data_IF_401169714987
#
_entry.id   IF_401169714987
#
_cell.length_a   1.000
_cell.length_b   1.000
_cell.length_c   1.000
_cell.angle_alpha   90.00
_cell.angle_beta   90.00
_cell.angle_gamma   90.00
#
_symmetry.space_group_name_H-M   'P 1'
#
loop_
_entity.id
_entity.type
_entity.pdbx_description
1 polymer ?
#
# COMPACT_ATOMS: atom_id res chain seq x y z
N UNK A 1 -5.87 30.09 14.26
CA UNK A 1 -5.65 29.20 13.29
C UNK A 1 -4.50 28.56 14.03
N UNK A 2 -4.03 27.06 13.95
CA UNK A 2 -3.08 26.30 14.68
C UNK A 2 -2.36 26.32 13.02
N UNK A 3 -0.55 26.89 13.31
CA UNK A 3 0.62 27.21 12.62
C UNK A 3 0.65 26.23 11.76
N UNK A 4 1.11 24.93 12.76
CA UNK A 4 1.62 23.73 12.46
C UNK A 4 0.36 23.03 11.36
N UNK A 5 -0.63 23.06 11.63
CA UNK A 5 -1.96 22.48 10.92
C UNK A 5 -1.94 23.69 9.55
N UNK A 6 -2.02 24.30 9.48
CA UNK A 6 -1.72 25.08 7.80
C UNK A 6 0.06 24.77 7.48
N UNK A 7 0.63 24.46 7.77
CA UNK A 7 1.85 24.33 7.09
C UNK A 7 2.14 23.00 6.89
N UNK A 8 1.53 21.96 7.86
CA UNK A 8 1.10 20.47 7.27
C UNK A 8 0.23 20.57 6.33
N UNK A 9 -1.34 21.28 5.81
CA UNK A 9 -1.84 21.49 4.93
C UNK A 9 -1.04 21.62 3.70
N UNK A 10 -0.76 22.82 3.51
CA UNK A 10 0.50 23.02 2.41
C UNK A 10 1.22 22.70 1.99
N UNK A 11 2.23 22.28 3.12
CA UNK A 11 2.99 20.90 2.58
C UNK A 11 2.69 19.70 1.75
N UNK A 12 1.24 18.90 2.33
CA UNK A 12 0.78 17.57 2.01
C UNK A 12 0.23 18.44 0.47
N UNK A 13 -0.30 19.06 0.37
CA UNK A 13 -1.46 19.88 -0.71
C UNK A 13 -0.06 19.93 -1.97
N UNK A 14 1.07 20.29 -1.66
CA UNK A 14 2.24 21.17 -2.70
C UNK A 14 2.96 19.52 -3.35
N UNK A 15 2.85 18.76 -2.21
CA UNK A 15 3.53 17.70 -2.31
C UNK A 15 2.58 16.60 -3.11
N UNK A 16 1.44 16.74 -2.90
CA UNK A 16 0.53 15.73 -3.61
C UNK A 16 0.04 16.34 -4.74
N UNK A 17 0.55 17.57 -5.07
CA UNK A 17 0.31 17.50 -7.30
C UNK A 17 1.83 17.44 -7.33
N UNK A 18 2.61 17.70 -6.68
CA UNK A 18 4.44 16.90 -6.95
C UNK A 18 4.18 14.99 -7.49
N UNK A 19 3.47 14.73 -6.15
CA UNK A 19 3.20 12.89 -6.58
C UNK A 19 2.31 12.63 -7.68
N UNK A 20 1.25 13.59 -8.02
CA UNK A 20 0.88 13.37 -9.02
C UNK A 20 1.22 13.52 -11.01
N UNK A 21 2.32 14.42 -10.68
CA UNK A 21 3.27 14.35 -11.79
C UNK A 21 4.27 13.48 -11.61
N UNK A 22 4.56 12.59 -10.89
CA UNK A 22 5.44 11.86 -10.93
C UNK A 22 4.75 10.26 -11.51
N UNK A 23 3.32 10.39 -10.55
CA UNK A 23 2.70 9.36 -11.44
C UNK A 23 2.47 9.17 -12.93
N UNK A 24 2.65 10.54 -13.64
CA UNK A 24 2.54 10.73 -15.18
C UNK A 24 3.59 10.65 -15.47
N UNK A 25 4.69 11.14 -14.99
CA UNK A 25 6.27 10.28 -15.48
C UNK A 25 6.81 8.76 -15.18
N UNK A 26 6.29 8.28 -14.13
CA UNK A 26 6.51 6.80 -13.79
C UNK A 26 5.38 5.94 -13.51
N UNK A 27 4.68 5.06 -14.35
CA UNK A 27 3.40 4.49 -14.91
C UNK A 27 3.80 3.40 -13.45
N UNK A 28 4.75 3.05 -12.66
CA UNK A 28 4.53 2.14 -11.94
C UNK A 28 4.46 2.54 -10.78
N UNK A 29 3.92 3.63 -10.65
CA UNK A 29 3.41 4.15 -9.34
C UNK A 29 2.46 4.81 -9.19
N UNK A 30 1.42 4.05 -8.68
CA UNK A 30 -0.22 4.11 -8.28
C UNK A 30 -0.40 5.21 -7.81
N UNK A 31 -0.47 6.16 -7.61
CA UNK A 31 -0.83 7.51 -7.43
C UNK A 31 -2.30 7.55 -5.81
N UNK A 32 -2.92 6.67 -6.04
CA UNK A 32 -4.10 6.74 -4.75
C UNK A 32 -3.56 5.87 -3.85
N UNK A 33 -2.60 4.71 -3.85
CA UNK A 33 -2.18 3.75 -3.39
C UNK A 33 -1.12 4.49 -2.66
N UNK A 34 -0.20 5.60 -3.06
CA UNK A 34 0.87 6.46 -2.66
C UNK A 34 -0.04 7.60 -1.48
N UNK A 35 -1.31 7.86 -1.67
CA UNK A 35 -1.89 8.71 -0.82
C UNK A 35 -2.57 7.67 0.24
N UNK A 36 -2.80 6.69 -0.33
CA UNK A 36 -3.06 5.55 1.21
C UNK A 36 -1.69 5.23 2.34
N UNK A 37 -0.86 4.74 1.56
CA UNK A 37 0.55 4.48 2.57
C UNK A 37 0.97 6.00 3.08
N UNK A 38 0.66 7.37 2.21
CA UNK A 38 0.87 8.28 2.87
C UNK A 38 0.35 8.97 4.39
N UNK A 39 -1.81 8.31 4.31
CA UNK A 39 -1.88 8.62 5.32
C UNK A 39 -1.54 7.68 6.55
N UNK A 40 -1.41 6.53 5.89
CA UNK A 40 -0.85 5.67 7.09
C UNK A 40 0.50 5.86 7.29
N UNK A 41 1.19 6.71 7.23
CA UNK A 41 2.38 6.83 7.50
C UNK A 41 2.29 7.71 9.00
N UNK A 42 1.61 8.66 8.99
CA UNK A 42 0.60 10.14 9.91
C UNK A 42 -0.44 8.85 10.65
N UNK A 43 -1.00 7.73 10.13
CA UNK A 43 -1.48 7.25 11.41
C UNK A 43 -0.99 6.54 12.51
N UNK A 44 0.29 5.93 11.93
CA UNK A 44 0.91 5.57 12.68
C UNK A 44 2.71 6.32 13.57
N UNK A 45 2.11 7.26 13.12
CA UNK A 45 3.07 8.37 14.28
C UNK A 45 3.99 9.08 13.28
N UNK A 46 4.33 9.26 12.17
CA UNK A 46 4.63 10.38 11.21
C UNK A 46 6.28 10.34 11.44
N UNK A 47 6.94 9.48 12.25
CA UNK A 47 8.43 9.18 12.14
C UNK A 47 9.24 7.89 11.68
N UNK A 48 10.47 7.77 12.37
CA UNK A 48 11.46 6.94 11.55
C UNK A 48 10.70 5.19 11.39
N UNK A 49 10.01 4.95 12.70
CA UNK A 49 9.10 3.75 12.94
C UNK A 49 8.53 3.63 11.95
N UNK A 50 7.46 5.01 12.16
CA UNK A 50 6.16 4.84 11.16
C UNK A 50 6.76 4.52 9.76
N UNK A 51 7.42 5.44 8.91
CA UNK A 51 8.09 4.37 7.72
C UNK A 51 8.31 3.59 7.61
N UNK A 52 9.34 2.35 8.40
CA UNK A 52 9.86 1.28 8.51
C UNK A 52 8.40 0.19 8.54
N UNK A 53 7.48 0.21 9.42
CA UNK A 53 6.17 -0.25 9.73
C UNK A 53 5.33 -0.08 8.48
N UNK A 54 5.10 1.02 7.99
CA UNK A 54 4.48 1.72 6.82
C UNK A 54 4.25 0.43 5.97
N UNK A 55 5.63 0.69 5.45
CA UNK A 55 6.38 -0.25 4.07
C UNK A 55 6.53 -1.43 4.60
N UNK A 56 7.16 -2.22 5.82
CA UNK A 56 7.11 -3.32 5.67
C UNK A 56 5.33 -4.34 6.19
N UNK A 57 5.18 -3.64 6.96
CA UNK A 57 4.12 -4.02 7.00
C UNK A 57 2.40 -4.17 5.43
N UNK A 58 2.65 -2.82 4.75
CA UNK A 58 2.14 -2.44 3.64
C UNK A 58 2.22 -3.96 2.72
N UNK A 59 4.07 -3.75 2.48
CA UNK A 59 4.47 -5.10 1.20
C UNK A 59 3.39 -6.42 1.77
N UNK A 60 4.14 -6.73 3.34
CA UNK A 60 3.47 -7.72 3.44
C UNK A 60 2.08 -7.91 2.80
N UNK A 61 1.03 -7.08 3.02
CA UNK A 61 -0.07 -7.35 2.68
C UNK A 61 -0.28 -7.38 1.59
N UNK A 62 0.20 -6.63 0.98
CA UNK A 62 0.59 -6.73 -0.67
C UNK A 62 1.05 -8.13 -1.26
N UNK A 63 1.95 -8.88 -0.78
CA UNK A 63 2.43 -9.84 -1.41
C UNK A 63 1.02 -11.19 -1.03
N UNK A 64 0.63 -11.32 0.77
CA UNK A 64 -0.52 -11.96 0.76
C UNK A 64 -1.50 -12.01 -0.44
N UNK A 65 -2.10 -10.01 -0.84
CA UNK A 65 -3.15 -10.44 -1.90
C UNK A 65 -2.21 -11.22 -3.14
N UNK A 66 -1.54 -10.90 -3.21
CA UNK A 66 -0.70 -11.65 -4.54
C UNK A 66 -1.31 -13.15 -4.54
N UNK A 67 -0.67 -13.69 -3.35
CA UNK A 67 -0.93 -15.24 -3.16
C UNK A 67 -2.08 -15.22 -3.24
N UNK A 68 -3.04 -14.62 -2.77
CA UNK A 68 -4.68 -14.93 -3.05
C UNK A 68 -4.77 -15.26 -4.69
N UNK A 69 -4.52 -14.50 -5.33
CA UNK A 69 -5.02 -14.40 -6.68
C UNK A 69 -4.20 -16.00 -7.36
N UNK A 70 -2.58 -16.06 -7.18
CA UNK A 70 -2.32 -17.28 -7.33
C UNK A 70 -2.53 -18.21 -6.94
N UNK A 71 -3.03 -18.75 -6.27
CA UNK A 71 -3.25 -20.04 -5.44
C UNK A 71 -4.53 -20.57 -5.23
N UNK A 72 -5.93 -19.51 -5.79
CA UNK A 72 -7.02 -19.42 -5.90
C UNK A 72 -7.36 -19.48 -7.77
N UNK A 73 -6.19 -19.15 -8.42
CA UNK A 73 -6.36 -19.58 -9.90
C UNK A 73 -5.75 -21.01 -10.06
N UNK A 74 -5.04 -21.63 -9.07
CA UNK A 74 -3.67 -22.41 -9.25
C UNK A 74 -4.68 -23.72 -8.70
N UNK A 75 -5.29 -23.67 -7.75
CA UNK A 75 -5.73 -24.83 -6.81
C UNK A 75 -7.48 -24.46 -6.67
N UNK A 76 -8.25 -25.47 -6.73
CA UNK A 76 -9.63 -24.74 -7.05
C UNK A 76 -9.83 -25.90 -5.86
N UNK A 77 -10.64 -24.87 -4.99
CA UNK A 77 -10.65 -25.95 -3.02
C UNK A 77 -12.20 -25.29 -3.06
N UNK A 78 -13.32 -26.12 -3.47
CA UNK A 78 -14.50 -26.16 -3.07
C UNK A 78 -15.70 -25.75 -4.14
N UNK A 79 -15.59 -25.71 -5.09
CA UNK A 79 -15.68 -25.11 -6.18
C UNK A 79 -16.25 -23.79 -6.39
N UNK A 80 -17.58 -23.33 -6.19
CA UNK A 80 -18.16 -22.15 -6.11
C UNK A 80 -17.51 -21.59 -4.76
N UNK A 81 -16.90 -21.95 -3.84
CA UNK A 81 -16.59 -21.26 -2.63
C UNK A 81 -15.01 -21.09 -2.48
N UNK A 82 -14.16 -21.61 -3.88
CA UNK A 82 -12.56 -21.06 -3.77
C UNK A 82 -12.24 -20.17 -3.69
N UNK A 83 -13.10 -18.83 -3.62
CA UNK A 83 -12.60 -17.20 -4.03
C UNK A 83 -12.73 -17.23 -2.44
N UNK A 84 -14.03 -17.18 -1.44
CA UNK A 84 -14.43 -17.36 -0.30
C UNK A 84 -13.15 -17.95 0.94
N UNK A 85 -12.96 -19.13 0.28
CA UNK A 85 -11.98 -20.14 1.25
C UNK A 85 -10.86 -19.53 1.18
N UNK A 86 -10.22 -18.99 -0.26
CA UNK A 86 -8.96 -18.63 -0.28
C UNK A 86 -8.28 -16.98 0.38
N UNK A 87 -9.55 -16.51 0.11
CA UNK A 87 -9.94 -15.52 1.17
C UNK A 87 -9.78 -15.61 2.79
N UNK A 88 -10.64 -16.05 3.14
CA UNK A 88 -10.71 -16.43 4.70
C UNK A 88 -9.14 -17.28 5.06
N UNK A 89 -8.17 -17.90 3.98
CA UNK A 89 -7.37 -18.44 4.43
C UNK A 89 -5.78 -17.41 4.13
N UNK A 90 -5.98 -16.65 2.90
CA UNK A 90 -4.78 -15.42 2.98
C UNK A 90 -5.53 -14.44 4.11
N UNK A 91 -6.28 -14.08 4.21
CA UNK A 91 -6.63 -12.88 5.61
C UNK A 91 -5.94 -13.60 6.83
N UNK A 92 -6.65 -14.82 7.51
CA UNK A 92 -5.76 -15.44 8.58
C UNK A 92 -4.67 -15.28 8.36
N UNK A 93 -3.61 -15.53 7.82
CA UNK A 93 -2.30 -15.56 7.19
C UNK A 93 -1.96 -14.30 7.43
N UNK A 94 -2.50 -13.34 7.02
CA UNK A 94 -2.24 -12.08 7.06
C UNK A 94 -2.15 -11.49 8.66
N UNK A 95 -3.60 -11.56 9.32
CA UNK A 95 -3.37 -10.98 10.52
C UNK A 95 -2.69 -12.17 11.76
N UNK A 96 -2.21 -13.31 11.96
CA UNK A 96 -1.32 -14.10 12.03
C UNK A 96 -0.12 -13.72 12.06
N UNK A 97 0.63 -13.37 10.70
CA UNK A 97 1.45 -12.75 10.53
C UNK A 97 2.26 -10.97 11.22
N UNK A 98 1.04 -10.57 11.81
CA UNK A 98 1.26 -9.33 12.36
C UNK A 98 1.61 -9.57 14.09
N UNK A 99 1.91 -10.72 14.12
CA UNK A 99 2.82 -11.32 15.57
C UNK A 99 4.33 -11.06 15.02
N UNK A 100 4.74 -10.94 13.67
CA UNK A 100 5.99 -10.90 13.75
C UNK A 100 5.85 -9.33 13.61
N UNK A 101 7.00 -8.83 14.61
CA UNK A 101 7.25 -7.49 14.79
C UNK A 101 7.77 -6.33 13.99
N UNK A 102 8.05 -7.03 12.63
CA UNK A 102 8.16 -5.92 11.37
C UNK A 102 6.92 -5.71 10.75
N UNK A 103 6.09 -6.73 10.67
CA UNK A 103 4.64 -6.57 10.23
C UNK A 103 3.77 -6.44 11.15
N UNK A 104 3.84 -5.90 12.37
CA UNK A 104 2.82 -5.70 13.69
C UNK A 104 1.90 -4.71 13.54
N UNK A 105 1.97 -4.09 12.67
CA UNK A 105 0.62 -3.26 12.10
C UNK A 105 -0.26 -3.62 11.30
N UNK A 106 -1.21 -4.30 11.97
CA UNK A 106 -2.47 -4.89 10.94
C UNK A 106 -3.38 -4.17 10.14
N UNK A 107 -3.33 -2.63 10.99
CA UNK A 107 -4.23 -1.74 9.86
C UNK A 107 -3.44 -1.50 8.62
N UNK A 108 -2.21 -1.20 8.87
CA UNK A 108 -1.32 -1.41 7.51
C UNK A 108 -1.13 -2.45 6.27
N UNK A 109 -1.45 -3.41 7.43
CA UNK A 109 -0.58 -4.93 6.39
C UNK A 109 -2.66 -4.93 5.95
N UNK A 110 -3.36 -4.66 6.37
CA UNK A 110 -4.92 -4.93 5.91
C UNK A 110 -5.23 -4.24 4.77
N UNK A 111 -4.31 -2.67 4.43
CA UNK A 111 -4.11 -2.02 3.40
C UNK A 111 -3.65 -2.22 2.32
N UNK A 112 -2.63 -2.76 2.49
CA UNK A 112 -1.52 -3.16 2.12
C UNK A 112 -2.91 -4.38 0.50
N UNK A 113 -2.97 -5.46 1.83
CA UNK A 113 -4.10 -6.20 0.88
C UNK A 113 -4.61 -6.22 0.30
N UNK A 114 -5.72 -5.24 1.02
CA UNK A 114 -6.84 -4.50 0.26
C UNK A 114 -6.58 -3.61 -1.13
N UNK A 115 -5.52 -2.50 -1.17
CA UNK A 115 -5.35 -2.00 -2.35
C UNK A 115 -4.61 -2.86 -3.39
N UNK A 116 -3.89 -4.08 -3.06
CA UNK A 116 -3.55 -4.60 -4.00
C UNK A 116 -4.79 -5.59 -4.54
N UNK A 117 -5.57 -6.30 -3.98
CA UNK A 117 -6.55 -6.88 -3.81
C UNK A 117 -8.21 -5.61 -5.01
N UNK A 118 -7.80 -4.84 -4.90
CA UNK A 118 -8.66 -3.61 -5.19
C UNK A 118 -8.17 -3.11 -7.03
N UNK A 119 -6.60 -2.85 -6.70
CA UNK A 119 -5.90 -2.74 -8.15
C UNK A 119 -5.59 -3.94 -8.89
N UNK A 120 -5.94 -5.20 -8.63
CA UNK A 120 -5.90 -7.06 -9.52
C UNK A 120 -7.26 -6.85 -10.03
N UNK A 121 -8.33 -6.71 -9.36
CA UNK A 121 -9.89 -6.78 -9.85
C UNK A 121 -10.81 -5.47 -10.63
N UNK A 122 -10.19 -4.61 -10.17
CA UNK A 122 -10.99 -3.59 -10.73
C UNK A 122 -10.24 -2.40 -11.72
N UNK A 123 -8.70 -2.75 -11.61
CA UNK A 123 -8.00 -1.51 -12.49
C UNK A 123 -7.73 -2.61 -13.81
N UNK A 124 -8.57 -2.20 -15.33
CA UNK A 124 -8.44 -2.39 -16.56
C UNK A 124 -9.23 -3.59 -16.21
N UNK A 125 -10.39 -3.86 -15.62
CA UNK A 125 -10.97 -5.28 -15.71
C UNK A 125 -10.66 -5.92 -15.13
N UNK A 126 -9.86 -6.49 -14.21
CA UNK A 126 -9.12 -7.44 -13.96
C UNK A 126 -8.12 -8.12 -14.91
N UNK A 127 -7.28 -7.25 -15.56
CA UNK A 127 -6.01 -7.72 -16.88
C UNK A 127 -5.14 -7.94 -15.93
N UNK A 128 -4.85 -7.54 -14.59
CA UNK A 128 -3.66 -7.33 -13.80
C UNK A 128 -3.93 -9.04 -13.00
N UNK A 129 -4.33 -9.73 -13.08
CA UNK A 129 -4.30 -11.18 -12.64
C UNK A 129 -3.54 -11.72 -13.12
N UNK A 130 -3.63 -11.93 -14.46
CA UNK A 130 -2.63 -13.21 -15.07
C UNK A 130 -1.01 -12.53 -14.91
N UNK A 131 -1.15 -11.30 -14.84
CA UNK A 131 0.64 -10.96 -14.28
C UNK A 131 0.88 -11.00 -13.17
N UNK A 132 0.45 -11.24 -12.11
CA UNK A 132 0.86 -11.33 -10.84
C UNK A 132 1.42 -12.63 -10.67
N UNK A 133 1.56 -13.80 -11.72
CA UNK A 133 2.77 -14.94 -11.46
C UNK A 133 3.98 -14.36 -12.63
N UNK A 134 3.92 -13.01 -12.68
CA UNK A 134 5.21 -12.88 -14.00
C UNK A 134 6.10 -12.44 -13.22
N UNK A 135 7.64 -12.60 -13.18
CA UNK A 135 8.63 -11.88 -12.35
C UNK A 135 9.20 -10.74 -13.35
N UNK A 136 8.31 -9.25 -13.45
CA UNK A 136 8.36 -8.40 -13.93
C UNK A 136 8.39 -6.87 -13.46
N UNK A 137 8.45 -5.95 -13.32
CA UNK A 137 8.40 -4.33 -12.90
C UNK A 137 6.85 -4.48 -13.21
N UNK A 138 5.84 -4.56 -14.08
CA UNK A 138 4.71 -5.09 -14.47
C UNK A 138 4.04 -5.50 -13.42
N UNK A 139 4.06 -6.18 -12.68
CA UNK A 139 3.66 -7.53 -11.37
C UNK A 139 2.63 -6.60 -10.92
N UNK A 140 1.75 -6.20 -10.77
CA UNK A 140 0.80 -5.58 -9.61
C UNK A 140 1.48 -5.38 -8.49
N UNK A 141 1.97 -6.84 -7.63
CA UNK A 141 2.48 -6.55 -6.57
C UNK A 141 3.76 -5.92 -6.06
N UNK A 142 4.64 -5.92 -7.65
CA UNK A 142 5.65 -5.31 -7.42
C UNK A 142 5.50 -3.46 -7.90
N UNK A 143 4.32 -3.49 -8.54
CA UNK A 143 3.74 -1.97 -8.24
C UNK A 143 3.44 -1.29 -7.32
N UNK A 144 2.65 -2.03 -6.40
CA UNK A 144 1.94 -1.62 -5.26
C UNK A 144 3.08 -1.32 -4.33
N UNK A 145 4.01 -2.11 -3.63
CA UNK A 145 5.30 -2.39 -3.28
C UNK A 145 5.82 -0.79 -3.56
N UNK A 146 6.01 -0.42 -4.66
CA UNK A 146 6.51 0.51 -5.28
C UNK A 146 5.86 1.81 -4.70
N UNK A 147 4.59 2.13 -5.06
CA UNK A 147 3.69 2.97 -4.91
C UNK A 147 3.74 3.17 -3.16
N UNK A 148 3.16 1.90 -2.26
CA UNK A 148 3.71 2.12 -0.99
C UNK A 148 4.92 3.03 -0.39
N UNK A 149 6.16 2.46 -0.83
CA UNK A 149 7.52 3.19 -0.61
C UNK A 149 7.23 4.27 -0.70
N UNK A 150 7.16 4.75 -2.09
CA UNK A 150 6.85 6.10 -2.94
C UNK A 150 6.05 7.19 -1.69
N UNK A 151 4.67 6.72 -1.48
CA UNK A 151 4.08 7.46 -0.64
C UNK A 151 4.13 7.82 0.40
N UNK A 152 4.62 6.40 1.24
CA UNK A 152 5.72 6.55 2.83
C UNK A 152 6.56 7.41 2.93
N UNK A 153 7.35 8.20 1.85
CA UNK A 153 8.30 8.72 1.76
C UNK A 153 7.85 10.16 1.38
N UNK A 154 6.60 9.92 1.00
CA UNK A 154 5.93 11.50 0.56
C UNK A 154 5.27 11.85 1.60
N UNK A 155 4.60 11.09 2.64
CA UNK A 155 4.68 10.95 4.23
C UNK A 155 5.85 11.97 5.08
N UNK A 156 6.82 11.20 5.32
CA UNK A 156 7.95 11.55 5.76
C UNK A 156 8.47 13.01 5.47
N UNK A 157 8.28 13.86 3.81
CA UNK A 157 8.91 14.63 3.42
C UNK A 157 8.01 15.58 3.57
N UNK A 158 6.23 15.37 3.59
CA UNK A 158 5.40 16.95 4.03
C UNK A 158 5.64 17.08 5.63
N UNK A 159 5.99 15.68 6.70
CA UNK A 159 6.24 15.86 7.97
C UNK A 159 7.18 17.21 8.40
N UNK A 160 8.42 16.67 7.27
CA UNK A 160 9.17 17.94 7.71
C UNK A 160 9.58 19.14 7.12
N UNK A 161 8.74 19.28 5.77
CA UNK A 161 8.51 20.37 5.26
C UNK A 161 7.61 21.05 6.27
N UNK A 162 6.73 20.88 6.66
CA UNK A 162 5.42 21.33 7.54
C UNK A 162 6.44 21.69 8.82
N UNK A 163 7.50 20.98 9.48
CA UNK A 163 7.87 21.25 10.40
C UNK A 163 9.09 22.45 10.19
N UNK A 164 9.47 22.34 8.59
CA UNK A 164 10.47 23.80 8.34
C UNK A 164 9.33 25.03 8.13
N UNK A 165 8.62 24.99 7.85
CA UNK A 165 7.69 26.45 7.62
C UNK A 165 7.01 26.84 8.98
N UNK A 166 6.93 26.06 9.78
CA UNK A 166 5.89 26.36 11.40
C UNK A 166 6.87 27.12 12.41
N UNK A 167 8.19 26.82 12.07
CA UNK A 167 9.58 27.38 12.86
C UNK A 167 9.29 26.21 14.24
#
# INVERSE_FOLDING_TARGET
MNKQHLALSLSVGVLGGISLILATAFTHYIVWVGFVAWGLFFKNGGDSAALKMGITAGIYGAILAGLFFVLSGAINIGGSLNGPIWIAITVFALIFGTQIPIFSCAPTAVCGYAVTAGYCIHAVDGAMIPMISTVAITNPVVSIAISIIIGSIFGMLSGKVAKAISG
#
